data_IF_988958911075
#
_entry.id   IF_988958911075
#
_cell.length_a   1.000
_cell.length_b   1.000
_cell.length_c   1.000
_cell.angle_alpha   90.00
_cell.angle_beta   90.00
_cell.angle_gamma   90.00
#
_symmetry.space_group_name_H-M   'P 1'
#
loop_
_entity.id
_entity.type
_entity.pdbx_description
1 polymer ?
#
# COMPACT_ATOMS: atom_id res chain seq x y z
N UNK A 1 17.48 1.48 51.60
CA UNK A 1 16.16 0.77 51.02
C UNK A 1 15.81 1.07 49.71
N UNK A 2 16.20 -0.13 48.97
CA UNK A 2 15.71 -0.09 47.55
C UNK A 2 14.54 -0.90 47.24
N UNK A 3 13.70 -0.40 46.28
CA UNK A 3 12.83 -0.94 45.69
C UNK A 3 12.03 -0.08 44.09
N UNK A 4 13.05 0.15 43.05
CA UNK A 4 12.51 0.43 42.38
C UNK A 4 12.48 -0.53 41.70
N UNK A 5 10.74 -0.37 40.90
CA UNK A 5 9.54 -1.50 40.08
C UNK A 5 9.79 -1.42 39.04
N UNK A 6 10.61 -2.17 38.38
CA UNK A 6 11.18 -1.93 37.07
C UNK A 6 9.81 -2.50 36.29
N UNK A 7 8.38 -2.08 35.95
CA UNK A 7 7.83 -2.57 35.29
C UNK A 7 8.06 -3.03 33.98
N UNK A 8 8.28 -4.17 33.58
CA UNK A 8 8.13 -4.90 32.39
C UNK A 8 7.04 -4.66 31.54
N UNK A 9 7.21 -3.48 30.93
CA UNK A 9 6.20 -3.31 29.44
C UNK A 9 5.89 -4.57 28.82
N UNK A 10 5.05 -5.31 29.23
CA UNK A 10 4.54 -6.18 27.93
C UNK A 10 5.39 -6.42 26.70
N UNK A 11 5.78 -7.08 26.56
CA UNK A 11 6.60 -7.62 25.09
C UNK A 11 6.35 -7.57 24.05
N UNK A 12 4.82 -7.29 23.69
CA UNK A 12 4.13 -7.02 22.58
C UNK A 12 5.12 -6.01 21.31
N UNK A 13 4.90 -6.06 20.42
CA UNK A 13 5.59 -5.69 19.18
C UNK A 13 4.92 -4.17 18.86
N UNK A 14 5.46 -3.58 19.97
CA UNK A 14 4.22 -1.79 20.07
C UNK A 14 4.36 -1.38 18.67
N UNK A 15 3.41 -0.15 18.00
CA UNK A 15 3.74 -0.54 16.44
C UNK A 15 2.88 -1.16 15.88
N UNK A 16 2.52 -2.77 16.53
CA UNK A 16 2.67 -3.66 14.85
C UNK A 16 0.70 -4.05 15.36
N UNK A 17 0.44 -3.44 16.45
CA UNK A 17 -1.44 -3.87 16.79
C UNK A 17 -2.44 -3.32 15.79
N UNK A 18 -2.95 -3.91 15.35
CA UNK A 18 -4.02 -2.90 14.62
C UNK A 18 -4.94 -1.84 15.47
N UNK A 19 -5.64 -0.88 15.00
CA UNK A 19 -6.02 0.57 15.68
C UNK A 19 -7.14 -0.55 17.20
N UNK A 20 -7.99 -1.02 16.86
CA UNK A 20 -8.88 -1.69 17.65
C UNK A 20 -8.19 -2.66 18.85
N UNK A 21 -7.12 -3.31 18.57
CA UNK A 21 -6.05 -3.76 19.60
C UNK A 21 -5.33 -2.88 20.07
N UNK A 22 -5.21 -1.53 20.29
CA UNK A 22 -4.31 -0.64 21.00
C UNK A 22 -4.81 -0.62 22.34
N UNK A 23 -6.20 -0.57 22.63
CA UNK A 23 -6.92 -0.73 23.86
C UNK A 23 -7.33 -2.20 24.18
N UNK A 24 -6.62 -2.45 25.47
CA UNK A 24 -6.49 -3.59 25.99
C UNK A 24 -7.17 -3.63 27.00
N UNK A 25 -8.33 -2.71 27.25
CA UNK A 25 -9.69 -2.79 28.17
C UNK A 25 -10.83 -2.74 27.35
N UNK A 26 -11.15 -2.60 26.23
CA UNK A 26 -11.96 -2.92 25.30
C UNK A 26 -11.89 -4.49 24.95
N UNK A 27 -12.38 -5.70 25.38
CA UNK A 27 -12.50 -6.77 25.18
C UNK A 27 -12.82 -7.14 23.78
N UNK A 28 -12.70 -6.44 22.41
CA UNK A 28 -12.73 -6.92 21.60
C UNK A 28 -12.25 -8.40 21.09
N UNK A 29 -12.56 -9.28 20.77
CA UNK A 29 -12.23 -10.27 20.84
C UNK A 29 -10.97 -10.00 19.26
N UNK A 30 -10.44 -10.15 18.78
CA UNK A 30 -9.45 -10.73 17.25
C UNK A 30 -10.00 -10.90 16.51
N UNK A 31 -10.37 -9.61 15.05
CA UNK A 31 -11.21 -10.27 13.69
C UNK A 31 -9.83 -10.35 12.95
N UNK A 32 -10.60 -11.09 11.76
CA UNK A 32 -10.08 -10.83 10.20
C UNK A 32 -9.53 -9.76 10.39
N UNK A 33 -10.14 -8.66 10.25
CA UNK A 33 -10.06 -7.18 10.14
C UNK A 33 -8.53 -6.84 10.53
N UNK A 34 -8.21 -6.55 11.94
CA UNK A 34 -7.29 -6.81 12.41
C UNK A 34 -5.79 -7.25 11.78
N UNK A 35 -6.08 -8.73 11.55
CA UNK A 35 -4.81 -9.17 10.63
C UNK A 35 -4.47 -8.60 9.30
N UNK A 36 -5.57 -8.00 8.73
CA UNK A 36 -5.45 -7.14 7.29
C UNK A 36 -4.65 -5.73 7.51
N UNK A 37 -4.91 -4.81 8.84
CA UNK A 37 -4.24 -4.03 9.01
C UNK A 37 -3.14 -3.82 9.10
N UNK A 38 -2.56 -5.45 10.26
CA UNK A 38 -1.54 -5.56 10.46
C UNK A 38 -0.70 -6.13 9.24
N UNK A 39 -1.13 -6.78 8.18
CA UNK A 39 -0.74 -7.25 7.02
C UNK A 39 -0.87 -6.02 6.27
N UNK A 40 -1.23 -5.11 6.03
CA UNK A 40 -1.16 -4.02 5.25
C UNK A 40 0.21 -3.08 5.39
N UNK A 41 0.49 -2.77 7.27
CA UNK A 41 1.85 -2.34 7.57
C UNK A 41 2.80 -3.54 7.32
N UNK A 42 3.17 -4.48 7.07
CA UNK A 42 4.02 -5.51 7.18
C UNK A 42 4.42 -5.36 5.36
N UNK A 43 3.37 -5.32 4.41
CA UNK A 43 3.64 -4.89 3.06
C UNK A 43 4.24 -3.56 2.55
N UNK A 44 3.58 -2.74 3.54
CA UNK A 44 4.34 -1.09 3.09
C UNK A 44 6.18 -1.76 3.59
N UNK A 45 6.24 -2.52 4.79
CA UNK A 45 6.94 -2.88 5.26
C UNK A 45 8.65 -3.01 4.68
N UNK A 46 7.91 -4.27 3.87
CA UNK A 46 8.72 -4.98 2.81
C UNK A 46 8.94 -3.70 1.28
N UNK A 47 7.66 -3.62 1.18
CA UNK A 47 8.47 -2.67 0.27
C UNK A 47 8.97 -1.16 0.21
N UNK A 48 9.00 -0.84 1.31
CA UNK A 48 9.43 0.53 1.44
C UNK A 48 10.72 0.50 2.07
N UNK A 49 11.59 -0.90 2.06
CA UNK A 49 12.59 -1.30 2.84
C UNK A 49 13.23 -1.23 4.34
N UNK A 50 12.13 -1.35 4.92
CA UNK A 50 11.55 -1.28 6.35
C UNK A 50 11.31 -0.51 6.92
N UNK A 51 10.22 0.58 6.74
CA UNK A 51 9.32 1.36 7.21
C UNK A 51 8.25 1.16 7.85
N UNK A 52 7.81 1.89 8.49
CA UNK A 52 6.35 1.48 8.92
C UNK A 52 5.70 2.43 8.64
N UNK A 53 4.28 2.39 8.09
CA UNK A 53 3.55 3.30 7.50
C UNK A 53 2.96 4.63 8.68
N UNK A 54 3.02 4.40 9.85
CA UNK A 54 2.59 5.05 11.03
C UNK A 54 3.41 5.80 11.59
N UNK A 55 4.95 5.75 11.10
CA UNK A 55 6.06 6.04 11.55
C UNK A 55 6.79 5.23 12.34
N UNK A 56 7.89 6.22 13.02
CA UNK A 56 8.41 5.24 14.18
C UNK A 56 8.29 6.20 15.64
N UNK A 57 8.92 5.45 16.57
CA UNK A 57 8.92 5.50 17.88
C UNK A 57 7.46 6.11 18.94
N UNK A 58 7.59 7.31 19.92
CA UNK A 58 7.03 7.35 20.87
C UNK A 58 4.59 7.95 20.06
N UNK A 59 5.02 8.57 18.90
CA UNK A 59 3.85 8.90 17.72
C UNK A 59 3.09 7.19 17.13
N UNK A 60 4.09 6.73 17.10
CA UNK A 60 3.46 5.63 16.05
C UNK A 60 2.01 4.95 16.37
N UNK A 61 1.85 4.24 17.81
CA UNK A 61 0.67 4.06 18.20
C UNK A 61 -0.43 5.33 18.17
N UNK A 62 -0.22 6.39 18.69
CA UNK A 62 -0.51 7.49 18.72
C UNK A 62 -1.32 7.80 16.60
N UNK A 63 -0.38 7.22 16.00
CA UNK A 63 -0.54 7.74 14.30
C UNK A 63 -1.59 6.49 13.89
N UNK A 64 -1.80 5.40 14.51
CA UNK A 64 -2.21 4.25 13.95
C UNK A 64 -3.66 4.44 14.51
N UNK A 65 -4.12 5.21 16.08
CA UNK A 65 -5.55 5.05 16.19
C UNK A 65 -6.02 6.50 15.74
N UNK A 66 -5.00 7.24 15.28
CA UNK A 66 -5.44 8.49 14.66
C UNK A 66 -5.67 8.28 12.95
N UNK A 67 -5.29 6.78 12.70
CA UNK A 67 -5.42 6.88 11.09
C UNK A 67 -4.50 7.44 10.55
N UNK A 68 -3.23 7.98 10.88
CA UNK A 68 -2.09 9.12 10.35
C UNK A 68 -0.95 8.77 9.65
N UNK A 69 -0.87 8.22 8.16
CA UNK A 69 -0.15 7.68 7.52
C UNK A 69 0.56 8.09 6.43
N UNK A 70 1.84 7.66 6.32
CA UNK A 70 2.69 8.40 5.41
C UNK A 70 2.55 6.99 3.84
N UNK A 71 3.14 6.76 2.58
CA UNK A 71 3.55 6.22 1.96
C UNK A 71 4.49 6.20 0.69
N UNK A 72 5.19 7.61 1.07
CA UNK A 72 6.24 8.26 0.69
C UNK A 72 6.77 7.30 -0.34
N UNK A 73 7.29 6.28 0.39
CA UNK A 73 8.14 5.52 0.29
C UNK A 73 8.48 4.31 -0.51
N UNK A 74 6.94 4.19 -1.42
CA UNK A 74 6.85 3.59 -2.18
C UNK A 74 6.51 4.16 -3.28
N UNK A 75 6.67 3.73 -4.62
CA UNK A 75 6.72 4.80 -6.12
C UNK A 75 5.42 3.93 -6.90
N UNK A 76 5.06 2.60 -6.85
CA UNK A 76 4.03 1.89 -7.47
C UNK A 76 2.39 2.37 -6.29
N UNK A 77 1.65 3.14 -7.36
CA UNK A 77 0.32 3.87 -7.07
C UNK A 77 -0.47 2.85 -6.52
N UNK A 78 -0.20 0.90 -7.29
CA UNK A 78 -1.07 0.04 -7.12
C UNK A 78 -1.07 -0.64 -5.96
N UNK A 79 0.45 -0.66 -5.11
CA UNK A 79 0.87 -0.84 -4.24
C UNK A 79 0.32 0.11 -2.85
N UNK A 80 0.35 1.42 -3.08
CA UNK A 80 -0.38 2.34 -2.55
C UNK A 80 -2.05 1.93 -2.21
N UNK A 81 -2.65 1.85 -3.09
CA UNK A 81 -4.20 1.45 -3.21
C UNK A 81 -4.39 0.49 -2.04
N UNK A 82 -3.90 -0.56 -2.36
CA UNK A 82 -4.12 -1.83 -1.59
C UNK A 82 -3.63 -1.84 -0.09
N UNK A 83 -2.05 -0.91 0.02
CA UNK A 83 -1.86 -0.82 1.24
C UNK A 83 -2.42 0.36 1.93
N UNK A 84 -3.38 1.41 1.73
CA UNK A 84 -4.08 2.18 2.49
C UNK A 84 -5.81 1.53 2.19
N UNK A 85 -6.05 0.83 1.52
CA UNK A 85 -7.34 0.06 1.73
C UNK A 85 -7.06 -1.06 2.98
N UNK A 86 -6.09 -1.54 3.14
CA UNK A 86 -5.60 -2.97 4.05
C UNK A 86 -5.54 -2.18 5.45
N UNK A 87 -4.76 -0.60 5.91
CA UNK A 87 -4.41 0.15 6.84
C UNK A 87 -5.70 1.00 7.32
N UNK A 88 -6.75 0.83 6.40
CA UNK A 88 -7.74 1.93 6.61
C UNK A 88 -7.79 1.85 8.49
N UNK A 89 -8.29 3.29 9.09
CA UNK A 89 -8.84 3.30 10.11
C UNK A 89 -9.54 2.59 10.76
N UNK A 90 -10.73 2.53 9.92
CA UNK A 90 -12.21 1.77 9.82
C UNK A 90 -12.07 0.15 9.86
N UNK A 91 -12.38 -0.46 10.45
CA UNK A 91 -12.09 -2.18 10.28
C UNK A 91 -13.11 -2.60 9.10
N UNK A 92 -14.06 -2.23 9.19
CA UNK A 92 -15.30 -2.41 8.31
C UNK A 92 -15.16 -2.01 6.94
N UNK A 93 -14.51 -0.83 6.54
CA UNK A 93 -13.95 -0.34 5.40
C UNK A 93 -12.78 -1.05 4.72
N UNK A 94 -12.34 -2.01 5.61
CA UNK A 94 -10.64 -3.06 5.38
C UNK A 94 -11.45 -4.08 4.35
N UNK A 95 -10.62 -4.50 3.41
CA UNK A 95 -10.67 -5.70 2.42
C UNK A 95 -11.00 -7.16 3.26
N UNK A 96 -11.81 -8.05 3.01
CA UNK A 96 -11.27 -9.44 2.90
C UNK A 96 -10.06 -9.90 2.68
N UNK A 97 -9.63 -11.40 3.08
CA UNK A 97 -8.70 -11.63 1.98
C UNK A 97 -8.90 -11.67 0.87
N UNK A 98 -10.14 -12.23 0.50
CA UNK A 98 -10.45 -12.53 -0.76
C UNK A 98 -10.43 -11.40 -1.67
N UNK A 99 -10.90 -10.06 -1.01
CA UNK A 99 -11.27 -9.01 -1.76
C UNK A 99 -9.47 -8.25 -1.76
N UNK A 100 -8.68 -8.88 -1.09
CA UNK A 100 -7.07 -8.32 -1.13
C UNK A 100 -6.63 -9.09 -2.14
N UNK A 101 -6.69 -10.36 -1.83
CA UNK A 101 -5.90 -11.34 -3.36
C UNK A 101 -6.36 -11.14 -4.40
N UNK A 102 -7.45 -10.38 -4.47
CA UNK A 102 -8.33 -10.27 -6.23
C UNK A 102 -7.81 -8.64 -6.27
N UNK A 103 -7.34 -7.78 -5.78
CA UNK A 103 -6.98 -6.42 -5.99
C UNK A 103 -5.38 -6.71 -7.20
N UNK A 104 -5.73 -6.06 -8.27
CA UNK A 104 -4.69 -5.85 -9.14
C UNK A 104 -3.15 -5.91 -9.08
N UNK A 105 -2.75 -5.64 -7.83
CA UNK A 105 -1.34 -5.33 -7.11
C UNK A 105 -0.99 -6.96 -7.09
N UNK A 106 -1.50 -8.06 -7.06
CA UNK A 106 -1.60 -9.45 -6.93
C UNK A 106 -1.50 -10.02 -8.65
N UNK A 107 -2.33 -9.56 -9.37
CA UNK A 107 -2.60 -10.01 -10.96
C UNK A 107 -1.48 -10.11 -11.31
N UNK A 108 -1.29 -11.26 -12.51
CA UNK A 108 -0.12 -11.45 -13.25
C UNK A 108 -0.18 -10.36 -14.01
N UNK A 109 0.67 -10.19 -14.89
CA UNK A 109 1.23 -9.09 -16.11
C UNK A 109 0.59 -9.49 -17.00
N UNK A 110 0.04 -10.18 -17.66
CA UNK A 110 -1.06 -10.45 -18.73
C UNK A 110 -2.12 -10.05 -18.52
N UNK A 111 -2.65 -10.11 -16.92
CA UNK A 111 -3.79 -10.09 -16.93
C UNK A 111 -4.38 -8.75 -16.67
N UNK A 112 -3.08 -7.68 -16.32
CA UNK A 112 -3.04 -6.55 -16.01
C UNK A 112 -3.35 -5.40 -17.23
N UNK A 113 -2.37 -5.83 -18.41
CA UNK A 113 -2.38 -5.87 -19.80
C UNK A 113 -3.17 -6.26 -20.47
N UNK A 114 -4.24 -7.38 -20.43
CA UNK A 114 -5.84 -7.65 -20.75
C UNK A 114 -6.46 -6.63 -20.22
N UNK A 115 -6.81 -6.51 -18.99
CA UNK A 115 -7.61 -5.56 -18.61
C UNK A 115 -7.97 -3.84 -18.82
N UNK A 116 -6.73 -3.60 -19.18
CA UNK A 116 -5.66 -2.09 -20.11
C UNK A 116 -6.73 -2.10 -20.95
N UNK A 117 -6.40 -2.98 -22.04
CA UNK A 117 -6.66 -3.45 -23.42
C UNK A 117 -8.35 -3.48 -23.40
N UNK A 118 -9.32 -4.50 -22.65
CA UNK A 118 -10.44 -4.12 -22.92
C UNK A 118 -10.75 -2.73 -22.49
N UNK A 119 -10.67 -2.44 -21.40
CA UNK A 119 -10.99 -1.12 -20.87
C UNK A 119 -10.79 0.20 -22.39
N UNK A 120 -9.60 -0.04 -22.04
CA UNK A 120 -9.29 1.32 -23.59
C UNK A 120 -10.22 0.69 -24.83
N UNK A 121 -10.90 -0.15 -25.45
CA UNK A 121 -11.73 -0.62 -26.21
C UNK A 121 -13.04 -0.44 -26.05
N UNK A 122 -13.58 0.01 -24.74
CA UNK A 122 -15.32 0.37 -24.78
C UNK A 122 -15.03 1.54 -24.86
N UNK A 123 -16.39 1.39 -25.62
CA UNK A 123 -17.08 2.41 -26.26
C UNK A 123 -16.71 3.88 -26.33
N UNK A 124 -17.18 3.96 -24.74
CA UNK A 124 -16.79 5.46 -24.21
C UNK A 124 -15.21 6.28 -24.47
N UNK A 125 -14.39 5.29 -23.87
CA UNK A 125 -12.72 5.09 -24.09
C UNK A 125 -12.54 5.36 -25.51
N UNK A 126 -13.20 4.71 -26.45
CA UNK A 126 -13.01 5.04 -27.85
C UNK A 126 -13.78 6.70 -28.10
N UNK A 127 -14.67 6.81 -27.59
CA UNK A 127 -15.18 8.45 -27.89
C UNK A 127 -14.20 9.37 -27.58
N UNK A 128 -13.20 9.27 -26.00
CA UNK A 128 -12.20 10.09 -26.05
C UNK A 128 -11.17 10.18 -26.99
N UNK A 129 -11.21 8.66 -27.62
CA UNK A 129 -10.32 8.96 -28.92
C UNK A 129 -10.88 9.68 -30.04
N UNK A 130 -12.20 10.34 -29.92
CA UNK A 130 -12.37 10.80 -31.01
C UNK A 130 -12.22 12.40 -30.11
N UNK A 131 -12.21 13.10 -29.29
CA UNK A 131 -11.30 13.90 -28.78
C UNK A 131 -10.83 15.11 -29.49
N UNK A 132 -11.24 16.51 -29.33
CA UNK A 132 -10.48 17.36 -30.39
C UNK A 132 -8.96 17.58 -30.38
N UNK A 133 -8.41 17.02 -32.01
CA UNK A 133 -7.58 16.56 -32.40
C UNK A 133 -6.09 17.56 -31.86
N UNK A 134 -6.63 18.46 -31.12
CA UNK A 134 -5.18 19.84 -30.66
C UNK A 134 -4.85 18.94 -28.98
N UNK A 135 -5.76 18.18 -28.49
CA UNK A 135 -5.65 17.66 -27.35
C UNK A 135 -5.02 16.39 -27.43
N UNK A 136 -5.41 15.47 -28.51
CA UNK A 136 -4.50 14.15 -28.66
C UNK A 136 -3.25 14.58 -29.06
N UNK A 137 -3.12 15.79 -30.25
CA UNK A 137 -1.73 16.54 -30.34
C UNK A 137 -0.76 17.05 -29.06
N UNK A 138 -1.31 17.11 -28.31
CA UNK A 138 -0.88 17.74 -27.04
C UNK A 138 -0.22 16.67 -26.09
N UNK A 139 -0.80 15.41 -25.90
CA UNK A 139 -0.98 13.92 -25.29
C UNK A 139 0.73 13.36 -26.26
N UNK A 140 0.13 13.10 -27.65
CA UNK A 140 1.50 12.35 -28.02
C UNK A 140 3.16 13.49 -28.10
N UNK A 141 2.80 14.83 -27.66
CA UNK A 141 4.02 15.71 -27.70
C UNK A 141 4.44 15.49 -26.04
N UNK A 142 3.40 15.18 -25.36
CA UNK A 142 3.74 15.11 -24.02
C UNK A 142 4.38 13.48 -23.48
N UNK A 143 3.93 12.67 -24.33
CA UNK A 143 4.55 11.16 -24.68
C UNK A 143 5.70 10.67 -25.43
N UNK A 144 6.26 11.63 -26.16
CA UNK A 144 7.48 12.12 -27.12
C UNK A 144 8.48 12.66 -26.41
N UNK A 145 7.85 13.49 -25.22
CA UNK A 145 9.03 13.53 -24.05
C UNK A 145 9.52 12.78 -23.50
N UNK A 146 8.32 11.99 -23.07
CA UNK A 146 8.58 10.76 -22.16
C UNK A 146 9.54 9.16 -23.01
N UNK A 147 10.92 9.14 -22.92
CA UNK A 147 11.33 8.45 -23.43
C UNK A 147 11.44 7.48 -22.42
N UNK A 148 10.71 5.99 -22.58
CA UNK A 148 10.83 5.30 -21.39
C UNK A 148 12.21 4.48 -21.66
N UNK A 149 12.96 5.01 -21.34
CA UNK A 149 14.41 4.70 -21.46
C UNK A 149 14.68 5.40 -19.92
N UNK A 150 14.83 4.69 -18.55
CA UNK A 150 15.80 3.38 -18.67
C UNK A 150 14.81 2.19 -17.69
N UNK A 151 14.25 1.01 -18.27
CA UNK A 151 13.72 -0.06 -17.16
C UNK A 151 15.23 -0.76 -17.39
N UNK A 152 16.02 -0.30 -16.46
CA UNK A 152 16.72 -1.62 -16.18
C UNK A 152 17.18 -2.96 -16.35
N UNK A 153 17.70 -2.76 -17.58
CA UNK A 153 17.57 -4.42 -17.93
C UNK A 153 18.07 -5.19 -17.01
N UNK A 154 17.58 -6.44 -16.79
CA UNK A 154 17.74 -7.60 -15.65
C UNK A 154 19.09 -8.67 -15.69
N UNK A 155 19.79 -8.13 -17.04
CA UNK A 155 21.30 -8.82 -17.43
C UNK A 155 22.71 -8.31 -16.24
N UNK A 156 22.34 -7.24 -16.04
CA UNK A 156 23.52 -6.60 -15.25
C UNK A 156 23.51 -6.87 -13.80
N UNK A 157 23.31 -8.22 -13.10
CA UNK A 157 23.43 -7.82 -11.65
C UNK A 157 24.84 -8.65 -11.49
N UNK A 158 24.86 -9.85 -12.25
CA UNK A 158 26.40 -10.63 -12.20
C UNK A 158 27.44 -9.89 -12.35
N UNK A 159 28.09 -9.04 -11.25
CA UNK A 159 29.29 -9.24 -10.95
C UNK A 159 29.90 -8.15 -10.54
N UNK A 160 29.79 -8.05 -8.82
CA UNK A 160 31.20 -7.94 -7.79
C UNK A 160 31.24 -8.20 -6.35
N UNK A 161 32.43 -9.19 -6.10
CA UNK A 161 33.10 -9.76 -5.05
C UNK A 161 33.44 -8.28 -4.50
#
# INVERSE_FOLDING_TARGET
MGQTTLHTISAGTKCWKARETLDEDIGVGYKRSTDIQVAGMLIYYIISGGRHPFGKGIHCEMNIFQGKYTLEHVDDEVAKDLIEWMINEDPVKRPTVENTLAHPYFWPEERRVEYLRKIGNEKEAENCRKADPKLLHALDQCAEGRSFTEGRSFTNWKSKH
#
